data_IF_642456297741
#
_entry.id   IF_642456297741
#
_cell.length_a   1.000
_cell.length_b   1.000
_cell.length_c   1.000
_cell.angle_alpha   90.00
_cell.angle_beta   90.00
_cell.angle_gamma   90.00
#
_symmetry.space_group_name_H-M   'P 1'
#
loop_
_entity.id
_entity.type
_entity.pdbx_description
1 polymer ?
#
# COMPACT_ATOMS: atom_id res chain seq x y z
N UNK A 1 -10.17 20.53 -21.78
CA UNK A 1 -10.24 21.82 -21.41
C UNK A 1 -10.64 22.05 -20.16
N UNK A 2 -11.84 21.00 -19.74
CA UNK A 2 -12.79 20.97 -18.31
C UNK A 2 -11.50 20.45 -16.83
N UNK A 3 -11.09 19.55 -17.72
CA UNK A 3 -10.12 18.69 -17.07
C UNK A 3 -9.18 19.41 -15.53
N UNK A 4 -8.79 20.10 -16.53
CA UNK A 4 -6.96 20.75 -16.91
C UNK A 4 -7.49 21.85 -15.23
N UNK A 5 -8.15 22.27 -15.78
CA UNK A 5 -9.14 24.38 -15.11
C UNK A 5 -9.51 23.22 -13.87
N UNK A 6 -10.39 22.18 -13.60
CA UNK A 6 -11.26 21.81 -12.57
C UNK A 6 -9.83 21.06 -11.60
N UNK A 7 -9.26 20.16 -12.13
CA UNK A 7 -8.26 19.42 -11.42
C UNK A 7 -6.42 19.92 -11.13
N UNK A 8 -6.21 21.17 -12.03
CA UNK A 8 -4.67 21.60 -12.40
C UNK A 8 -4.89 22.84 -11.64
N UNK A 9 -5.93 23.80 -11.89
CA UNK A 9 -6.10 25.63 -11.53
C UNK A 9 -7.19 25.65 -10.03
N UNK A 10 -8.27 24.46 -9.94
CA UNK A 10 -8.33 24.63 -8.89
C UNK A 10 -8.40 23.95 -7.85
N UNK A 11 -7.20 22.96 -8.27
CA UNK A 11 -6.77 21.74 -7.54
C UNK A 11 -7.89 21.16 -6.76
N UNK A 12 -8.85 20.64 -7.30
CA UNK A 12 -9.74 19.94 -6.67
C UNK A 12 -9.43 18.62 -7.03
N UNK A 13 -9.19 17.62 -6.10
CA UNK A 13 -8.59 16.14 -6.11
C UNK A 13 -9.83 15.38 -6.98
N UNK A 14 -9.00 14.58 -8.08
CA UNK A 14 -9.65 13.40 -8.92
C UNK A 14 -9.82 12.29 -7.69
N UNK A 15 -11.46 11.91 -7.66
CA UNK A 15 -11.99 10.54 -7.45
C UNK A 15 -11.75 9.80 -8.40
N UNK A 16 -11.53 8.12 -7.44
CA UNK A 16 -10.74 7.23 -7.70
C UNK A 16 -12.08 6.00 -7.90
N UNK A 17 -11.68 4.92 -9.19
CA UNK A 17 -12.32 4.25 -8.89
C UNK A 17 -12.68 3.24 -7.85
N UNK A 18 -13.98 2.87 -7.44
CA UNK A 18 -14.00 2.16 -6.02
C UNK A 18 -14.85 0.55 -6.80
N UNK A 19 -14.35 -0.24 -6.14
CA UNK A 19 -14.60 -1.56 -6.01
C UNK A 19 -15.12 -2.37 -4.79
N UNK A 20 -16.02 -2.27 -4.12
CA UNK A 20 -17.07 -3.21 -3.42
C UNK A 20 -16.66 -4.56 -3.58
N UNK A 21 -16.24 -5.09 -2.71
CA UNK A 21 -15.79 -6.90 -2.06
C UNK A 21 -17.29 -7.45 -1.66
N UNK A 22 -17.85 -6.38 -0.39
CA UNK A 22 -18.42 -6.53 0.34
C UNK A 22 -19.25 -5.13 0.85
N UNK A 23 -20.81 -4.69 0.83
CA UNK A 23 -21.63 -3.67 0.79
C UNK A 23 -22.57 -3.69 1.86
N UNK A 24 -22.90 -4.53 2.96
CA UNK A 24 -23.65 -4.71 3.99
C UNK A 24 -24.62 -3.49 4.27
N UNK A 25 -25.94 -2.94 4.11
CA UNK A 25 -26.77 -2.40 4.39
C UNK A 25 -26.20 -1.11 5.93
N UNK A 26 -26.12 -2.18 6.76
CA UNK A 26 -25.81 -1.90 8.07
C UNK A 26 -24.17 -2.40 8.51
N UNK A 27 -23.03 -2.23 8.33
CA UNK A 27 -22.05 -2.70 8.48
C UNK A 27 -21.29 -2.17 9.48
N UNK A 28 -20.68 -3.61 10.42
CA UNK A 28 -19.86 -3.38 11.66
C UNK A 28 -18.85 -2.78 11.94
N UNK A 29 -18.11 -2.90 10.47
CA UNK A 29 -16.75 -1.77 10.35
C UNK A 29 -16.67 -1.72 8.55
N UNK A 30 -16.03 -0.71 8.57
CA UNK A 30 -15.39 -0.21 7.00
C UNK A 30 -13.80 -0.77 7.15
N UNK A 31 -13.38 -1.13 5.81
CA UNK A 31 -12.18 -1.33 5.40
C UNK A 31 -12.00 -0.93 4.26
N UNK A 32 -10.22 -0.51 4.29
CA UNK A 32 -9.83 0.01 2.69
C UNK A 32 -9.08 -0.83 2.36
N UNK A 33 -9.20 -1.02 1.08
CA UNK A 33 -7.92 -2.17 0.43
C UNK A 33 -7.29 -1.05 -0.87
N UNK A 34 -5.73 -0.99 -0.49
CA UNK A 34 -5.00 -0.05 -1.56
C UNK A 34 -4.03 -0.66 -2.41
N UNK A 35 -4.19 -0.91 -3.56
CA UNK A 35 -2.99 -1.92 -3.90
C UNK A 35 -1.45 -1.13 -4.20
N UNK A 36 -0.63 -2.17 -5.09
CA UNK A 36 0.34 -1.49 -5.30
C UNK A 36 0.49 -1.21 -6.51
N UNK A 37 2.19 -0.52 -6.52
CA UNK A 37 2.67 0.44 -8.26
C UNK A 37 1.74 -1.06 -9.48
N UNK A 38 1.47 0.13 -10.29
CA UNK A 38 1.02 -0.92 -11.84
C UNK A 38 -0.39 -1.83 -11.51
N UNK A 39 -0.95 -1.96 -10.37
CA UNK A 39 -1.75 -3.16 -10.20
C UNK A 39 -3.42 -2.37 -9.74
N UNK A 40 -3.97 -3.04 -9.72
CA UNK A 40 -5.44 -2.88 -9.46
C UNK A 40 -6.35 -3.21 -8.29
N UNK A 41 -7.53 -2.93 -8.20
CA UNK A 41 -8.32 -3.22 -7.03
C UNK A 41 -7.93 -5.33 -6.98
N UNK A 42 -8.25 -6.05 -8.18
CA UNK A 42 -7.65 -7.23 -8.74
C UNK A 42 -6.90 -7.91 -7.40
N UNK A 43 -5.82 -7.16 -7.16
CA UNK A 43 -4.72 -7.62 -6.26
C UNK A 43 -5.55 -8.52 -4.87
N UNK A 44 -6.47 -8.17 -4.61
CA UNK A 44 -7.47 -8.04 -3.51
C UNK A 44 -7.92 -9.71 -3.84
N UNK A 45 -8.41 -10.24 -5.23
CA UNK A 45 -9.21 -11.08 -4.92
C UNK A 45 -8.91 -12.54 -4.11
N UNK A 46 -7.32 -12.87 -3.82
CA UNK A 46 -7.52 -13.94 -2.78
C UNK A 46 -7.98 -13.54 -2.00
N UNK A 47 -8.44 -12.37 -1.31
CA UNK A 47 -8.83 -12.05 -0.12
C UNK A 47 -10.29 -12.45 -0.19
N UNK A 48 -10.71 -12.10 -0.90
CA UNK A 48 -12.80 -12.57 -1.31
C UNK A 48 -13.34 -13.20 -0.38
N UNK A 49 -12.50 -14.18 -0.13
CA UNK A 49 -13.05 -15.79 0.15
C UNK A 49 -13.13 -15.44 1.84
N UNK A 50 -12.17 -14.98 2.48
CA UNK A 50 -11.68 -14.78 4.11
C UNK A 50 -12.36 -13.58 4.17
N UNK A 51 -12.75 -12.34 3.47
CA UNK A 51 -13.69 -10.94 4.39
C UNK A 51 -14.57 -11.33 4.98
N UNK A 52 -15.29 -10.54 6.24
CA UNK A 52 -16.60 -10.60 6.90
C UNK A 52 -17.31 -10.22 5.87
N UNK A 53 -18.46 -11.05 6.02
CA UNK A 53 -19.62 -10.29 5.36
C UNK A 53 -20.84 -9.49 6.11
N UNK A 54 -20.31 -9.22 7.23
CA UNK A 54 -20.96 -8.10 7.71
C UNK A 54 -20.42 -6.45 7.89
N UNK A 55 -18.94 -6.87 7.23
CA UNK A 55 -17.89 -5.89 6.92
C UNK A 55 -17.85 -4.91 5.60
N UNK A 56 -18.19 -3.63 5.92
CA UNK A 56 -18.05 -3.08 4.29
C UNK A 56 -16.57 -3.33 4.10
N UNK A 57 -16.17 -3.86 2.97
CA UNK A 57 -14.77 -3.81 1.96
C UNK A 57 -14.72 -3.06 0.46
N UNK A 58 -14.37 -2.23 0.56
CA UNK A 58 -13.91 -1.33 -0.51
C UNK A 58 -12.16 -1.45 -0.86
N UNK A 59 -11.86 -1.56 -1.93
CA UNK A 59 -11.17 -1.99 -2.72
C UNK A 59 -10.89 -0.46 -4.03
N UNK A 60 -9.90 0.08 -4.36
CA UNK A 60 -9.82 1.15 -5.29
C UNK A 60 -8.60 0.93 -6.13
N UNK A 61 -8.68 1.68 -7.12
CA UNK A 61 -7.46 1.73 -8.08
C UNK A 61 -7.14 3.21 -7.93
N UNK A 62 -5.57 3.24 -7.58
CA UNK A 62 -4.88 4.57 -7.39
C UNK A 62 -4.81 5.59 -8.58
N UNK A 63 -4.60 6.52 -8.68
CA UNK A 63 -4.56 8.00 -9.45
C UNK A 63 -3.06 7.12 -10.13
N UNK A 64 -4.03 6.98 -11.53
CA UNK A 64 -2.89 6.63 -12.26
C UNK A 64 -2.78 5.03 -13.26
N UNK A 65 -3.55 4.20 -12.21
CA UNK A 65 -3.58 2.96 -12.44
C UNK A 65 -5.16 2.02 -12.27
N UNK A 66 -5.28 0.94 -12.49
CA UNK A 66 -6.73 0.49 -12.96
C UNK A 66 -8.00 1.36 -13.80
N UNK A 67 -8.85 1.66 -13.39
CA UNK A 67 -9.80 2.45 -14.11
C UNK A 67 -10.07 3.76 -13.30
N UNK A 68 -8.86 4.09 -12.71
CA UNK A 68 -8.71 5.65 -12.20
C UNK A 68 -8.52 6.02 -13.30
N UNK A 69 -8.41 7.99 -13.11
CA UNK A 69 -8.24 8.84 -13.97
C UNK A 69 -6.54 9.09 -14.11
N UNK A 70 -5.99 8.69 -15.48
CA UNK A 70 -4.26 8.94 -15.33
C UNK A 70 -4.07 10.30 -16.03
N UNK A 71 -4.08 11.69 -15.77
CA UNK A 71 -3.80 12.76 -15.98
C UNK A 71 -2.30 12.92 -16.47
N UNK A 72 -1.84 13.29 -17.63
CA UNK A 72 -0.71 13.44 -18.25
C UNK A 72 0.28 14.17 -17.50
N UNK A 73 -0.20 15.68 -16.89
CA UNK A 73 0.41 16.78 -16.25
C UNK A 73 0.55 16.40 -14.44
N UNK A 74 -0.03 14.89 -13.97
CA UNK A 74 0.33 14.59 -12.32
C UNK A 74 1.61 14.06 -12.00
N UNK A 75 2.23 14.33 -11.12
CA UNK A 75 3.25 13.35 -10.52
C UNK A 75 3.01 12.17 -9.78
N UNK A 76 1.71 12.02 -9.04
CA UNK A 76 1.43 10.55 -8.85
C UNK A 76 2.33 10.46 -7.94
N UNK A 77 2.56 11.21 -6.74
CA UNK A 77 3.28 11.34 -5.76
C UNK A 77 2.49 10.56 -4.66
N UNK A 78 2.63 10.41 -3.53
CA UNK A 78 1.85 10.06 -2.24
C UNK A 78 0.97 10.98 -2.02
N UNK A 79 1.21 11.93 -1.49
CA UNK A 79 0.54 13.11 -1.31
C UNK A 79 -0.77 13.04 -2.05
N UNK A 80 -0.38 12.66 -3.77
CA UNK A 80 -1.68 13.08 -4.46
C UNK A 80 -2.92 12.31 -4.61
N UNK A 81 -1.77 10.53 -4.08
CA UNK A 81 -2.62 9.47 -3.63
C UNK A 81 -3.40 9.29 -2.53
N UNK A 82 -2.89 10.08 -1.38
CA UNK A 82 -3.87 10.00 -0.36
C UNK A 82 -4.92 11.08 -0.13
N UNK A 83 -4.91 12.56 -0.90
CA UNK A 83 -6.05 13.26 -1.46
C UNK A 83 -6.50 12.70 -2.30
N UNK A 84 -6.69 12.00 -3.08
CA UNK A 84 -7.27 11.70 -4.06
C UNK A 84 -8.29 10.84 -3.71
N UNK A 85 -7.41 9.84 -2.62
CA UNK A 85 -8.08 8.76 -1.91
C UNK A 85 -9.47 9.05 -0.99
N UNK A 86 -8.77 10.28 0.04
CA UNK A 86 -9.33 11.05 0.90
C UNK A 86 -10.60 11.42 0.06
N UNK A 87 -10.81 12.25 -0.96
CA UNK A 87 -12.04 13.09 -1.84
C UNK A 87 -12.76 11.87 -2.30
N UNK A 88 -12.45 10.59 -2.60
CA UNK A 88 -13.02 9.83 -2.81
C UNK A 88 -14.23 9.14 -1.61
N UNK A 89 -13.33 8.80 -0.55
CA UNK A 89 -14.55 8.47 0.61
C UNK A 89 -15.54 8.94 0.69
N UNK A 90 -14.61 10.41 0.80
CA UNK A 90 -16.41 11.74 0.82
C UNK A 90 -17.06 11.30 -0.10
N UNK A 91 -17.10 11.29 -1.48
CA UNK A 91 -17.37 11.24 -2.07
C UNK A 91 -18.64 9.92 -2.30
N UNK A 92 -17.89 8.80 -1.20
CA UNK A 92 -19.00 7.80 -1.06
C UNK A 92 -19.81 7.78 0.22
N UNK A 93 -19.90 8.83 1.24
CA UNK A 93 -20.34 9.25 2.62
C UNK A 93 -19.47 8.54 3.36
N UNK A 94 -17.93 7.65 3.23
CA UNK A 94 -16.89 7.47 4.21
C UNK A 94 -16.46 8.19 4.77
N UNK A 95 -16.61 8.24 6.22
CA UNK A 95 -16.34 9.77 7.10
C UNK A 95 -15.12 9.08 8.20
N UNK A 96 -15.30 7.42 7.84
CA UNK A 96 -14.19 7.18 9.48
C UNK A 96 -14.07 4.97 9.03
N UNK A 97 -12.64 4.79 8.65
CA UNK A 97 -12.17 3.39 8.02
C UNK A 97 -11.63 2.74 9.58
N UNK A 98 -11.96 1.27 9.64
CA UNK A 98 -11.72 0.57 11.24
C UNK A 98 -10.46 0.24 10.85
N UNK A 99 -10.25 -0.36 9.59
CA UNK A 99 -9.05 -0.71 8.80
C UNK A 99 -8.41 0.02 7.73
N UNK A 100 -7.33 0.28 7.20
CA UNK A 100 -6.50 0.76 5.97
C UNK A 100 -5.63 -0.28 5.60
N UNK A 101 -5.54 -1.20 4.83
CA UNK A 101 -4.50 -2.14 4.11
C UNK A 101 -4.56 -1.58 3.01
N UNK A 102 -3.12 -1.51 3.33
CA UNK A 102 -1.98 -0.66 1.90
C UNK A 102 -1.13 -2.14 1.14
N UNK A 103 -1.18 -2.75 0.14
CA UNK A 103 0.33 -3.45 -0.80
C UNK A 103 0.95 -2.56 -1.41
N UNK A 104 2.31 -2.84 -0.96
CA UNK A 104 3.33 -2.43 -1.09
C UNK A 104 3.51 -0.91 -2.10
N UNK A 105 3.29 -0.51 -2.58
CA UNK A 105 3.20 1.52 -2.76
C UNK A 105 2.05 1.88 -1.93
N UNK A 106 1.08 0.85 -2.34
CA UNK A 106 -0.37 1.40 -1.33
C UNK A 106 0.12 0.81 0.14
N UNK A 107 1.00 0.42 0.82
CA UNK A 107 1.19 0.79 2.17
C UNK A 107 1.48 2.40 2.83
N UNK A 108 2.70 3.02 1.56
CA UNK A 108 2.73 4.08 1.66
C UNK A 108 1.86 5.16 1.65
N UNK A 109 0.80 5.18 0.57
CA UNK A 109 -0.39 5.72 0.60
C UNK A 109 -1.30 5.55 1.90
N UNK A 110 -1.19 4.71 2.72
CA UNK A 110 -2.05 4.02 3.59
C UNK A 110 -1.55 4.61 5.07
N UNK A 111 -0.11 5.10 4.93
CA UNK A 111 1.04 5.63 5.98
C UNK A 111 0.23 7.59 6.03
N UNK A 112 0.51 7.57 4.14
CA UNK A 112 0.12 9.16 3.86
C UNK A 112 -1.54 9.60 4.42
N UNK A 113 -2.23 8.64 4.23
CA UNK A 113 -3.52 9.03 4.40
C UNK A 113 -3.73 9.11 5.88
N UNK A 114 -3.05 8.49 6.37
CA UNK A 114 -3.30 8.46 8.13
C UNK A 114 -2.45 9.65 8.99
N UNK A 115 -1.59 9.90 7.98
CA UNK A 115 -0.61 11.47 8.63
C UNK A 115 -1.62 12.13 8.03
N UNK A 116 -2.05 12.48 7.34
CA UNK A 116 -2.55 13.73 6.50
C UNK A 116 -4.29 14.04 7.26
N UNK A 117 -4.61 12.67 7.10
CA UNK A 117 -6.21 12.52 8.09
C UNK A 117 -6.49 11.67 9.21
N UNK A 118 -5.61 12.13 10.29
CA UNK A 118 -5.72 11.20 11.58
C UNK A 118 -6.79 10.58 12.12
N UNK A 119 -8.07 11.33 11.81
CA UNK A 119 -9.13 10.78 12.36
C UNK A 119 -10.01 9.84 10.97
N UNK A 120 -9.33 9.83 10.18
CA UNK A 120 -10.41 8.84 9.29
C UNK A 120 -10.03 7.58 9.76
N UNK A 121 -8.93 7.11 10.14
CA UNK A 121 -8.41 5.61 9.59
C UNK A 121 -7.95 5.32 11.57
N UNK A 122 -8.67 3.80 11.98
CA UNK A 122 -8.36 3.64 13.16
C UNK A 122 -7.24 3.05 13.31
N UNK A 123 -6.94 2.44 12.60
CA UNK A 123 -5.62 1.26 12.20
C UNK A 123 -5.28 0.68 11.02
N UNK A 124 -3.81 0.20 10.84
CA UNK A 124 -2.97 -0.25 9.09
C UNK A 124 -2.91 -1.39 9.51
N UNK A 125 -2.94 -1.91 7.91
CA UNK A 125 -2.30 -3.17 7.84
C UNK A 125 -1.29 -2.77 6.76
N UNK A 126 0.20 -2.78 6.58
CA UNK A 126 1.18 -2.59 5.56
C UNK A 126 1.24 -3.86 5.41
N UNK A 127 1.03 -4.13 3.98
CA UNK A 127 1.21 -5.85 3.42
C UNK A 127 2.97 -5.33 2.87
N UNK A 128 3.42 -5.98 2.42
CA UNK A 128 4.82 -5.82 2.16
C UNK A 128 5.46 -4.31 2.02
N UNK A 129 5.29 -3.53 2.66
CA UNK A 129 6.18 -2.30 2.27
C UNK A 129 7.55 -2.44 2.28
N UNK A 130 7.69 -1.38 0.90
CA UNK A 130 8.73 -0.91 0.36
C UNK A 130 9.10 0.59 1.25
N UNK A 131 10.07 0.42 2.83
CA UNK A 131 10.52 1.25 3.62
C UNK A 131 11.31 1.11 3.82
N UNK A 132 12.01 2.55 3.00
CA UNK A 132 13.75 2.52 3.08
C UNK A 132 14.19 3.65 3.68
N UNK A 133 15.41 3.56 4.20
CA UNK A 133 15.99 4.89 4.85
C UNK A 133 16.12 5.87 3.81
N UNK A 134 16.17 7.27 4.61
CA UNK A 134 16.28 8.01 3.79
C UNK A 134 17.61 8.21 3.28
N UNK A 135 18.01 8.84 2.09
CA UNK A 135 19.48 9.14 1.57
C UNK A 135 20.62 9.10 2.19
N UNK A 136 20.88 10.34 3.32
CA UNK A 136 21.55 11.31 3.75
C UNK A 136 22.84 9.89 4.26
N UNK A 137 22.65 8.92 4.74
CA UNK A 137 23.77 8.25 5.40
C UNK A 137 24.47 6.91 5.69
N UNK A 138 23.35 6.06 4.68
CA UNK A 138 23.92 4.67 4.39
C UNK A 138 23.83 3.97 3.23
N UNK A 139 24.41 3.26 2.46
CA UNK A 139 24.79 2.43 1.87
C UNK A 139 23.29 2.04 1.03
N UNK A 140 22.82 1.94 -0.29
CA UNK A 140 21.76 1.80 -0.67
C UNK A 140 21.38 0.24 -0.98
N UNK A 141 20.48 -0.28 -0.21
CA UNK A 141 20.18 -1.53 0.20
C UNK A 141 19.87 -2.14 -1.29
N UNK A 142 19.70 -3.40 -1.45
CA UNK A 142 20.02 -4.27 -2.46
C UNK A 142 18.58 -3.76 -3.19
N UNK A 143 17.20 -4.62 -2.20
CA UNK A 143 15.68 -3.97 -2.84
C UNK A 143 16.19 -2.53 -3.67
N UNK A 144 16.09 -1.42 -2.88
CA UNK A 144 16.43 -0.26 -3.68
C UNK A 144 17.10 0.11 -4.84
N UNK A 145 18.50 -0.40 -5.07
CA UNK A 145 19.10 -0.92 -6.36
C UNK A 145 18.56 -1.12 -7.07
N UNK A 146 17.61 -2.50 -7.23
CA UNK A 146 16.56 -3.00 -7.70
C UNK A 146 16.11 -2.45 -8.40
N UNK A 147 15.09 -1.66 -7.96
CA UNK A 147 14.10 -0.57 -8.41
C UNK A 147 14.69 0.59 -8.89
N UNK A 148 15.39 1.15 -8.42
CA UNK A 148 16.14 2.40 -9.66
C UNK A 148 17.01 1.53 -10.60
N UNK A 149 17.82 0.45 -11.07
CA UNK A 149 17.91 -0.36 -12.04
C UNK A 149 16.61 -0.44 -13.12
N UNK A 150 15.36 -0.87 -12.85
CA UNK A 150 14.47 -0.93 -13.27
C UNK A 150 13.78 0.55 -13.72
N UNK A 151 13.68 1.28 -12.65
CA UNK A 151 13.37 2.62 -13.17
C UNK A 151 14.27 3.10 -14.44
N UNK A 152 15.48 3.15 -13.93
CA UNK A 152 16.62 3.37 -15.33
C UNK A 152 16.50 2.87 -17.00
N UNK A 153 16.00 1.51 -16.53
CA UNK A 153 15.96 0.51 -18.00
C UNK A 153 14.74 1.02 -18.68
N UNK A 154 13.87 1.32 -17.55
CA UNK A 154 12.20 1.58 -18.21
C UNK A 154 12.51 3.35 -19.06
N UNK A 155 13.27 3.76 -18.28
CA UNK A 155 13.22 5.14 -18.91
C UNK A 155 14.25 5.39 -20.02
N UNK A 156 14.98 4.91 -19.76
CA UNK A 156 15.97 4.79 -21.20
C UNK A 156 15.19 4.25 -22.61
N UNK A 157 14.58 3.14 -22.44
CA UNK A 157 13.98 2.45 -23.15
C UNK A 157 12.25 2.17 -23.12
N UNK A 158 11.91 3.16 -23.18
CA UNK A 158 10.09 3.40 -22.57
C UNK A 158 9.59 1.84 -23.65
N UNK A 159 9.54 2.12 -24.98
CA UNK A 159 9.05 1.55 -25.86
C UNK A 159 9.12 -0.03 -26.22
N UNK A 160 10.63 -0.58 -25.73
CA UNK A 160 11.16 -1.99 -25.15
C UNK A 160 10.52 -2.25 -24.45
N UNK A 161 10.54 -1.33 -23.26
CA UNK A 161 9.81 -1.79 -21.74
C UNK A 161 8.11 -1.75 -21.48
N UNK A 162 7.43 -1.11 -22.81
CA UNK A 162 6.09 -1.75 -22.74
C UNK A 162 5.90 -2.85 -23.56
N UNK A 163 6.39 -3.40 -24.45
CA UNK A 163 6.54 -4.41 -24.81
C UNK A 163 7.25 -5.79 -23.99
N UNK A 164 7.85 -5.47 -22.86
CA UNK A 164 8.97 -6.06 -22.28
C UNK A 164 7.43 -7.00 -21.16
N UNK A 165 6.58 -5.46 -21.01
CA UNK A 165 5.64 -5.17 -19.83
C UNK A 165 4.57 -6.29 -20.13
N UNK A 166 4.16 -6.23 -21.36
CA UNK A 166 2.96 -6.63 -21.99
C UNK A 166 3.63 -7.97 -22.28
N UNK A 167 4.43 -8.61 -22.79
CA UNK A 167 4.68 -10.07 -22.79
C UNK A 167 4.93 -10.73 -21.73
N UNK A 168 5.30 -9.94 -20.63
CA UNK A 168 5.35 -10.33 -19.26
C UNK A 168 3.77 -10.41 -18.72
N UNK A 169 2.73 -10.22 -18.62
CA UNK A 169 1.68 -9.43 -18.59
C UNK A 169 0.83 -11.05 -19.51
N UNK A 170 1.00 -11.19 -20.61
CA UNK A 170 0.46 -12.19 -21.44
C UNK A 170 0.95 -13.75 -20.95
N UNK A 171 2.20 -13.83 -20.44
CA UNK A 171 2.94 -14.91 -20.54
C UNK A 171 2.90 -15.47 -18.63
N UNK A 172 1.99 -14.68 -17.97
CA UNK A 172 1.70 -14.80 -16.71
C UNK A 172 2.78 -14.88 -16.17
N UNK A 173 4.48 -14.32 -16.81
CA UNK A 173 5.40 -13.79 -15.90
C UNK A 173 5.26 -13.46 -14.53
N UNK A 174 4.33 -11.69 -14.55
CA UNK A 174 3.82 -11.31 -13.15
C UNK A 174 2.60 -11.94 -12.37
N UNK A 175 3.36 -13.04 -11.23
CA UNK A 175 2.17 -13.39 -10.75
C UNK A 175 1.14 -13.09 -10.33
N UNK A 176 1.11 -11.68 -10.52
CA UNK A 176 0.43 -11.03 -9.44
C UNK A 176 -1.10 -10.32 -10.29
N UNK A 177 -2.49 -11.19 -10.06
CA UNK A 177 -3.82 -11.30 -10.87
C UNK A 177 -4.09 -9.25 -11.11
N UNK A 178 -3.33 -8.42 -10.09
CA UNK A 178 -4.07 -7.07 -10.04
C UNK A 178 -3.45 -6.23 -11.06
N UNK A 179 -1.88 -6.85 -11.54
CA UNK A 179 -0.92 -6.50 -12.65
C UNK A 179 -1.93 -6.36 -14.34
N UNK A 180 -2.04 -4.96 -14.73
CA UNK A 180 -2.57 -5.04 -15.83
C UNK A 180 -1.41 -3.99 -16.85
N UNK A 181 -0.64 -5.01 -17.78
CA UNK A 181 0.02 -3.76 -18.40
C UNK A 181 -0.71 -2.94 -19.05
N UNK A 182 -2.24 -3.60 -19.97
CA UNK A 182 -2.76 -2.82 -20.71
C UNK A 182 -3.47 -1.27 -20.27
N UNK A 183 -3.41 -1.70 -19.05
CA UNK A 183 -3.92 -0.61 -18.03
C UNK A 183 -3.10 0.66 -17.49
N UNK A 184 -1.59 0.44 -17.82
CA UNK A 184 -0.62 1.20 -17.39
C UNK A 184 -0.04 2.06 -18.38
N UNK A 185 0.22 3.57 -18.24
CA UNK A 185 0.79 4.15 -19.06
C UNK A 185 2.41 3.87 -18.75
N UNK A 186 3.10 3.57 -19.35
CA UNK A 186 4.43 4.21 -19.14
C UNK A 186 5.22 5.58 -18.09
N UNK A 187 4.65 6.16 -18.53
CA UNK A 187 4.64 7.39 -17.57
C UNK A 187 3.93 7.74 -16.32
N UNK A 188 2.72 6.99 -15.62
CA UNK A 188 1.98 7.00 -14.88
C UNK A 188 2.92 6.16 -13.83
N UNK A 189 3.64 4.97 -14.39
CA UNK A 189 4.30 3.57 -13.69
C UNK A 189 5.38 4.40 -13.50
N UNK A 190 6.62 5.00 -14.31
CA UNK A 190 7.97 5.43 -14.18
C UNK A 190 7.71 6.68 -13.15
N UNK A 191 6.65 7.33 -13.44
CA UNK A 191 6.47 8.78 -12.23
C UNK A 191 6.33 7.93 -10.40
N UNK A 192 5.24 7.34 -10.84
CA UNK A 192 4.99 7.26 -9.47
C UNK A 192 6.39 5.89 -8.72
N UNK A 193 6.91 5.10 -9.46
CA UNK A 193 7.65 4.34 -9.17
C UNK A 193 8.86 5.40 -8.47
N UNK A 194 9.50 6.67 -9.04
CA UNK A 194 10.38 7.52 -8.85
C UNK A 194 9.92 8.48 -7.88
N UNK A 195 8.30 8.95 -7.63
CA UNK A 195 8.01 10.40 -6.88
C UNK A 195 7.45 9.48 -5.55
N UNK A 196 7.07 8.23 -5.55
CA UNK A 196 6.17 7.39 -4.81
C UNK A 196 7.23 6.42 -3.61
N UNK A 197 7.79 5.99 -4.48
CA UNK A 197 8.72 4.59 -3.68
C UNK A 197 10.28 4.98 -3.77
N UNK A 198 11.06 5.53 -4.72
CA UNK A 198 12.84 5.50 -4.42
C UNK A 198 12.34 7.21 -3.58
N UNK A 199 11.98 8.09 -3.67
CA UNK A 199 12.18 9.23 -2.68
C UNK A 199 10.99 9.20 -1.37
N UNK A 200 10.48 8.35 -0.96
CA UNK A 200 9.67 8.37 0.28
C UNK A 200 10.47 8.90 1.66
N UNK A 201 9.56 8.97 2.44
CA UNK A 201 10.20 9.10 3.84
C UNK A 201 8.92 8.58 4.65
N UNK A 202 8.48 7.10 4.32
CA UNK A 202 7.66 6.38 5.26
C UNK A 202 8.07 5.73 6.89
N UNK A 203 9.33 5.58 6.58
CA UNK A 203 10.51 5.16 7.55
C UNK A 203 10.10 6.03 9.02
N UNK A 204 10.31 7.36 8.81
CA UNK A 204 10.12 8.31 9.88
C UNK A 204 8.06 8.57 10.16
N UNK A 205 7.54 8.75 8.97
CA UNK A 205 6.18 8.62 9.12
C UNK A 205 6.07 7.61 9.48
N UNK A 206 6.13 6.36 9.51
CA UNK A 206 5.31 5.12 9.96
C UNK A 206 5.62 5.34 11.72
N UNK A 207 7.43 5.79 12.08
CA UNK A 207 7.27 6.05 13.33
C UNK A 207 6.64 7.05 14.16
N UNK A 208 6.19 8.52 13.61
CA UNK A 208 5.37 9.48 13.91
C UNK A 208 3.75 8.71 14.24
N UNK A 209 3.74 8.45 13.80
CA UNK A 209 2.26 7.19 13.71
C UNK A 209 1.73 6.95 14.96
N UNK A 210 0.52 7.38 15.97
CA UNK A 210 0.09 6.29 17.18
C UNK A 210 -1.05 5.61 16.71
N UNK A 211 -1.55 5.08 15.92
CA UNK A 211 -2.47 4.26 15.95
C UNK A 211 -2.09 3.17 15.19
N UNK A 212 -2.59 1.91 15.76
CA UNK A 212 -2.13 0.72 15.91
C UNK A 212 -1.74 0.24 14.39
N UNK A 213 -0.25 -0.41 14.10
CA UNK A 213 0.25 -0.52 12.69
C UNK A 213 0.33 -2.21 12.82
N UNK A 214 -0.17 -3.06 11.94
CA UNK A 214 0.74 -4.58 11.50
C UNK A 214 1.34 -4.22 10.67
N UNK A 215 2.38 -5.06 10.66
CA UNK A 215 3.36 -4.99 9.21
C UNK A 215 2.96 -6.40 8.93
N UNK A 216 3.15 -7.16 7.87
CA UNK A 216 2.89 -8.41 7.38
C UNK A 216 4.42 -8.33 6.10
N UNK A 217 4.99 -9.29 5.81
CA UNK A 217 5.46 -9.29 5.09
C UNK A 217 6.48 -10.49 4.55
N UNK A 218 6.59 -10.80 3.58
CA UNK A 218 7.32 -12.11 3.42
C UNK A 218 9.01 -12.27 3.34
N UNK A 219 9.34 -13.66 3.42
CA UNK A 219 10.60 -13.67 3.74
C UNK A 219 11.92 -13.46 2.36
N UNK A 220 10.78 -14.12 1.43
CA UNK A 220 11.39 -14.16 0.04
C UNK A 220 10.87 -12.79 -0.92
N UNK A 221 10.47 -11.65 0.03
CA UNK A 221 10.25 -10.48 -0.62
C UNK A 221 11.38 -9.85 -1.31
N UNK A 222 11.94 -9.46 -2.57
CA UNK A 222 13.05 -8.75 -2.76
C UNK A 222 12.93 -7.03 -2.88
N UNK A 223 11.55 -6.71 -2.35
CA UNK A 223 11.43 -5.44 -2.56
C UNK A 223 11.59 -5.04 -0.94
N UNK A 224 11.71 -5.81 -0.33
CA UNK A 224 11.31 -4.95 1.22
C UNK A 224 13.02 -5.06 2.08
N UNK A 225 13.25 -4.10 2.91
CA UNK A 225 13.98 -4.15 3.94
C UNK A 225 13.66 -4.87 5.05
N UNK A 226 14.06 -5.73 5.33
CA UNK A 226 12.75 -6.84 6.77
C UNK A 226 13.78 -6.03 7.58
N UNK A 227 14.89 -5.50 7.75
CA UNK A 227 15.50 -4.86 8.94
C UNK A 227 14.80 -3.26 9.33
N UNK A 228 14.76 -2.97 8.87
CA UNK A 228 13.58 -1.51 8.69
C UNK A 228 12.50 -1.69 9.46
N UNK A 229 11.75 -2.62 9.12
CA UNK A 229 10.27 -3.34 9.45
C UNK A 229 10.63 -3.86 10.80
N UNK A 230 11.64 -4.72 11.39
CA UNK A 230 11.99 -4.99 12.68
C UNK A 230 12.28 -4.36 13.68
N UNK A 231 13.25 -2.86 13.22
CA UNK A 231 13.48 -1.86 13.72
C UNK A 231 12.31 -0.79 13.99
N UNK A 232 11.19 -0.90 13.23
CA UNK A 232 10.26 0.16 13.50
C UNK A 232 9.42 -0.55 14.77
N UNK A 233 8.91 -2.29 14.30
CA UNK A 233 8.46 -2.90 15.69
C UNK A 233 9.26 -3.07 16.58
N UNK A 234 10.14 -2.95 17.06
CA UNK A 234 11.05 -2.99 18.31
C UNK A 234 10.90 -1.52 18.79
N UNK A 235 10.79 -0.53 18.73
CA UNK A 235 11.45 0.84 18.92
C UNK A 235 9.69 1.00 18.89
N UNK A 236 8.67 0.97 18.61
CA UNK A 236 7.69 1.21 18.47
C UNK A 236 6.31 0.66 19.41
N UNK A 237 5.53 0.57 20.21
CA UNK A 237 4.83 -0.14 20.92
C UNK A 237 3.59 -0.38 20.22
N UNK A 238 3.37 0.59 19.44
CA UNK A 238 1.87 0.13 18.43
C UNK A 238 2.28 -0.47 17.05
N UNK A 239 3.50 -0.73 16.85
CA UNK A 239 3.88 -1.36 15.72
C UNK A 239 3.97 -2.71 15.84
N UNK A 240 3.37 -3.70 14.95
CA UNK A 240 3.83 -5.25 15.41
C UNK A 240 4.28 -5.74 13.71
N UNK A 241 5.28 -6.47 13.70
CA UNK A 241 6.08 -6.94 12.96
C UNK A 241 5.68 -8.50 12.45
N UNK A 242 5.20 -9.19 11.55
CA UNK A 242 4.71 -10.58 11.37
C UNK A 242 5.38 -10.69 9.97
N UNK A 243 6.30 -11.68 9.98
CA UNK A 243 7.11 -12.27 8.61
C UNK A 243 6.36 -13.40 8.55
N UNK A 244 6.25 -13.91 7.03
CA UNK A 244 6.11 -15.55 6.32
C UNK A 244 7.27 -16.07 6.22
N UNK A 245 7.13 -17.10 6.41
CA UNK A 245 8.26 -18.24 5.04
C UNK A 245 7.75 -18.52 3.81
N UNK A 246 8.71 -18.43 3.33
CA UNK A 246 8.36 -19.03 1.72
C UNK A 246 7.16 -18.32 0.83
N UNK A 247 7.39 -17.15 1.25
CA UNK A 247 6.20 -15.74 1.06
C UNK A 247 7.30 -14.97 0.03
N UNK A 248 6.96 -14.73 -1.31
CA UNK A 248 7.57 -13.79 -1.62
C UNK A 248 6.58 -12.33 -1.96
N UNK A 249 6.35 -11.09 -3.02
CA UNK A 249 5.61 -9.82 -2.52
C UNK A 249 4.24 -10.09 -3.01
N UNK A 250 3.84 -11.03 -3.66
CA UNK A 250 2.74 -10.71 -3.78
C UNK A 250 1.46 -10.89 -3.17
N UNK A 251 0.11 -11.61 -3.05
CA UNK A 251 -0.79 -11.74 -2.59
C UNK A 251 -1.64 -12.14 -3.01
N UNK A 252 -0.69 -13.77 -2.84
CA UNK A 252 -1.36 -15.44 -2.68
C UNK A 252 -2.31 -15.92 -1.57
N UNK A 253 -2.95 -16.46 -2.18
CA UNK A 253 -3.96 -17.32 -0.78
C UNK A 253 -3.72 -17.52 0.58
N UNK A 254 -2.55 -17.69 0.38
CA UNK A 254 -1.61 -18.28 1.88
C UNK A 254 -1.26 -17.05 2.37
N UNK A 255 -1.06 -16.03 1.73
CA UNK A 255 -0.81 -14.26 2.43
C UNK A 255 -2.54 -14.02 2.44
N UNK A 256 -3.95 -14.01 1.67
CA UNK A 256 -4.71 -13.70 2.28
C UNK A 256 -5.27 -14.43 3.44
N UNK A 257 -5.42 -16.11 3.35
CA UNK A 257 -5.67 -15.91 4.54
C UNK A 257 -5.00 -16.13 5.74
N UNK A 258 -3.50 -15.41 6.09
CA UNK A 258 -2.85 -15.05 7.22
C UNK A 258 -3.50 -13.49 7.36
N UNK A 259 -3.58 -12.73 6.54
CA UNK A 259 -3.88 -11.45 6.49
C UNK A 259 -5.18 -11.57 6.97
N UNK A 260 -6.36 -12.29 6.88
CA UNK A 260 -7.56 -12.37 7.06
C UNK A 260 -7.77 -12.73 8.43
N UNK A 261 -6.67 -13.47 9.39
CA UNK A 261 -6.56 -13.58 10.91
C UNK A 261 -5.96 -12.13 11.25
N UNK A 262 -5.04 -11.50 10.54
CA UNK A 262 -4.57 -10.24 11.30
C UNK A 262 -6.32 -8.97 11.25
N UNK A 263 -7.02 -9.21 10.09
CA UNK A 263 -7.86 -8.36 9.87
C UNK A 263 -8.75 -8.72 10.87
N UNK A 264 -8.82 -9.80 11.78
CA UNK A 264 -10.04 -10.29 12.60
C UNK A 264 -9.12 -9.69 13.99
N UNK A 265 -8.18 -9.57 13.97
CA UNK A 265 -7.51 -9.32 15.26
C UNK A 265 -7.60 -7.62 15.62
N UNK A 266 -7.46 -7.04 14.74
CA UNK A 266 -7.42 -5.10 14.66
C UNK A 266 -9.50 -5.59 14.71
N UNK A 267 -10.15 -5.99 13.93
CA UNK A 267 -11.56 -5.80 14.54
C UNK A 267 -11.78 -6.34 15.82
N UNK A 268 -11.34 -7.56 16.31
CA UNK A 268 -11.98 -7.60 17.60
C UNK A 268 -11.26 -7.12 18.89
N UNK A 269 -10.12 -6.25 18.16
CA UNK A 269 -9.07 -5.56 19.28
C UNK A 269 -8.38 -6.00 20.32
N UNK A 270 -7.98 -7.48 19.60
CA UNK A 270 -7.35 -8.45 19.88
C UNK A 270 -5.95 -8.52 19.16
N UNK A 271 -5.03 -7.02 19.22
CA UNK A 271 -3.77 -6.67 19.01
C UNK A 271 -2.85 -7.31 19.88
N UNK A 272 -2.15 -7.80 19.34
CA UNK A 272 -0.92 -8.64 20.61
C UNK A 272 -0.38 -7.19 21.08
N UNK A 273 -0.45 -7.11 22.50
CA UNK A 273 0.19 -6.10 23.18
C UNK A 273 1.83 -6.79 23.19
N UNK A 274 3.14 -6.24 23.21
CA UNK A 274 3.77 -6.89 23.04
C UNK A 274 4.02 -7.22 24.63
N UNK A 275 4.31 -8.22 25.05
CA UNK A 275 4.64 -8.86 26.36
C UNK A 275 5.53 -8.13 26.89
N UNK A 276 4.72 -7.27 28.38
CA UNK A 276 6.07 -6.52 28.71
C UNK A 276 7.44 -7.32 28.96
N UNK A 277 8.22 -7.09 28.47
CA UNK A 277 9.69 -7.50 28.81
C UNK A 277 9.98 -7.28 30.32
N UNK A 278 9.56 -8.20 31.44
CA UNK A 278 10.00 -8.15 33.00
C UNK A 278 11.58 -8.05 33.21
N UNK A 279 11.79 -6.74 33.06
CA UNK A 279 12.60 -6.19 34.24
C UNK A 279 13.11 -7.28 34.80
N UNK A 280 14.53 -8.18 34.53
CA UNK A 280 14.78 -9.02 35.61
C UNK A 280 15.64 -8.09 36.56
N UNK A 281 14.69 -7.82 37.95
CA UNK A 281 15.41 -7.31 39.40
C UNK A 281 16.50 -7.87 39.08
N UNK A 282 17.45 -7.02 38.89
CA UNK A 282 19.16 -7.16 39.50
C UNK A 282 19.13 -7.38 40.67
N UNK A 283 19.33 -8.55 41.46
CA UNK A 283 19.69 -9.20 42.70
C UNK A 283 20.55 -8.36 43.53
N UNK A 284 20.86 -7.64 43.98
CA UNK A 284 22.14 -6.81 44.78
C UNK A 284 22.80 -8.34 45.31
#
# INVERSE_FOLDING_TARGET
MFDRLIHRWLRVPYTLNVHYFCRPDNPNATILLIHGLGASWRTWKPLTQYLPKDTRVIAIDMLGFGNSPKPDWKSYNIQDQATSIAATLRRESITRLDIVIGHSMGSLAAVELAKKYPRLSRSLILCSPPIYQPKANEKIHHPEKILRALYSLINKHPRSSKRLLQFADRHNIWPDEGFQADQITAESFLTALNTAIINQTALDDVAKLKLPITILAGKLDPLIVERNLKKLAKEHKNITHRSMTMQGHEITDKYAERLSGIIKQHLTGELPLKPVRRIKRLRK
#
